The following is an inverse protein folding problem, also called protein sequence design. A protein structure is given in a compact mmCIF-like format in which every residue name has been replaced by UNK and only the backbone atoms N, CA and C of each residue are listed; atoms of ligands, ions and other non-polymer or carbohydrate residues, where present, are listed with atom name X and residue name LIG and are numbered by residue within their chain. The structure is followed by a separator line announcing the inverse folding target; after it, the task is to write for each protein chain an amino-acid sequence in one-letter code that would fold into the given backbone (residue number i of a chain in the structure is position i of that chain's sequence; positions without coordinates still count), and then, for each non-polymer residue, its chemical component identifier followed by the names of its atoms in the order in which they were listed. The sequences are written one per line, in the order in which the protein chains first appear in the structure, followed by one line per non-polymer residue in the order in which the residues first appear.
data_IF_897145294375
#
_entry.id   IF_897145294375
#
_cell.length_a   1.000
_cell.length_b   1.000
_cell.length_c   1.000
_cell.angle_alpha   90.00
_cell.angle_beta   90.00
_cell.angle_gamma   90.00
#
_symmetry.space_group_name_H-M   'P 1'
#
loop_
_entity.id
_entity.type
_entity.pdbx_description
1 polymer ?
#
# COMPACT_ATOMS: atom_id res chain seq x y z
N UNK A 1 -15.65 -1.71 -9.14
CA UNK A 1 -14.80 -3.41 -8.39
C UNK A 1 -14.24 -2.58 -7.01
N UNK A 2 -14.40 -3.13 -5.95
CA UNK A 2 -13.44 -2.76 -5.35
C UNK A 2 -12.02 -2.65 -5.03
N UNK A 3 -11.74 -2.03 -4.10
CA UNK A 3 -10.16 -2.55 -4.08
C UNK A 3 -9.57 -3.68 -3.75
N UNK A 4 -10.20 -4.51 -2.99
CA UNK A 4 -10.25 -5.96 -2.51
C UNK A 4 -9.85 -6.48 -4.01
N UNK A 5 -10.94 -6.62 -4.75
CA UNK A 5 -10.90 -7.42 -6.20
C UNK A 5 -9.43 -6.80 -6.85
N UNK A 6 -9.41 -5.47 -7.15
CA UNK A 6 -8.45 -5.10 -7.54
C UNK A 6 -6.98 -5.34 -7.23
N UNK A 7 -7.03 -5.29 -5.94
CA UNK A 7 -5.80 -6.24 -5.96
C UNK A 7 -5.25 -7.34 -5.69
N UNK A 8 -6.20 -7.90 -5.46
CA UNK A 8 -6.58 -9.63 -6.18
C UNK A 8 -5.84 -9.90 -7.15
N UNK A 9 -6.33 -9.16 -8.17
CA UNK A 9 -6.25 -9.39 -9.63
C UNK A 9 -5.03 -9.01 -9.78
N UNK A 10 -4.02 -8.09 -9.29
CA UNK A 10 -2.88 -7.88 -8.95
C UNK A 10 -1.82 -8.70 -8.58
N UNK A 11 -2.58 -9.03 -7.80
CA UNK A 11 -1.63 -10.57 -7.51
C UNK A 11 -1.53 -11.44 -8.09
N UNK A 12 -2.68 -11.78 -8.67
CA UNK A 12 -2.74 -13.18 -9.49
C UNK A 12 -1.47 -12.43 -11.05
N UNK A 13 -1.62 -11.53 -11.22
CA UNK A 13 -0.98 -10.81 -12.61
C UNK A 13 0.63 -10.85 -11.54
N UNK A 14 1.36 -10.62 -10.37
CA UNK A 14 2.13 -10.89 -10.25
C UNK A 14 2.81 -12.53 -10.20
N UNK A 15 1.87 -13.09 -9.89
CA UNK A 15 2.16 -14.76 -9.83
C UNK A 15 2.62 -14.93 -10.81
N UNK A 16 1.52 -14.72 -12.27
CA UNK A 16 1.89 -14.93 -13.56
C UNK A 16 3.10 -14.27 -13.81
N UNK A 17 3.69 -13.13 -13.44
CA UNK A 17 5.20 -12.36 -13.98
C UNK A 17 5.92 -13.27 -12.87
N UNK A 18 5.92 -13.97 -12.27
CA UNK A 18 6.66 -14.15 -11.53
C UNK A 18 7.48 -13.36 -10.61
N UNK A 19 6.80 -12.32 -10.34
CA UNK A 19 7.44 -11.31 -9.69
C UNK A 19 7.06 -11.56 -7.73
N UNK A 20 7.79 -11.78 -7.40
CA UNK A 20 7.59 -12.60 -5.63
C UNK A 20 7.22 -11.47 -5.36
N UNK A 21 8.36 -10.48 -5.36
CA UNK A 21 8.26 -9.32 -4.67
C UNK A 21 6.91 -8.30 -4.57
N UNK A 22 6.85 -8.19 -5.57
CA UNK A 22 5.55 -7.28 -5.66
C UNK A 22 4.53 -8.27 -5.23
N UNK A 23 3.81 -9.66 -5.77
CA UNK A 23 3.09 -10.61 -5.28
C UNK A 23 3.29 -10.19 -3.43
N UNK A 24 4.18 -10.27 -3.03
CA UNK A 24 3.98 -10.48 -1.91
C UNK A 24 3.46 -9.09 -0.83
N UNK A 25 3.97 -7.98 -1.56
CA UNK A 25 3.85 -6.59 -1.19
C UNK A 25 1.93 -6.48 -1.25
N UNK A 26 1.63 -7.30 -2.40
CA UNK A 26 -0.08 -7.22 -2.60
C UNK A 26 -0.51 -8.41 -2.11
N UNK A 27 0.11 -9.25 -1.23
CA UNK A 27 -0.96 -10.09 -0.49
C UNK A 27 -1.11 -9.26 0.43
N UNK A 28 0.34 -8.77 1.32
CA UNK A 28 0.23 -8.06 2.40
C UNK A 28 -1.17 -6.82 2.79
N UNK A 29 -1.47 -6.30 1.47
CA UNK A 29 -1.97 -5.35 1.29
C UNK A 29 -3.49 -5.87 1.20
N UNK A 30 -3.51 -6.86 0.77
CA UNK A 30 -4.72 -7.79 0.43
C UNK A 30 -5.65 -8.23 1.79
N UNK A 31 -4.42 -8.76 2.66
CA UNK A 31 -4.69 -8.71 4.25
C UNK A 31 -4.92 -7.86 4.64
N UNK A 32 -4.74 -6.69 4.82
CA UNK A 32 -5.06 -5.58 5.31
C UNK A 32 -6.59 -5.05 5.28
N UNK A 33 -6.98 -5.10 3.80
CA UNK A 33 -7.89 -5.04 3.58
C UNK A 33 -9.16 -5.84 3.80
N UNK A 34 -9.23 -7.29 3.97
CA UNK A 34 -9.76 -8.11 4.20
C UNK A 34 -10.19 -8.10 6.17
N UNK A 35 -8.94 -7.90 6.53
CA UNK A 35 -8.83 -7.78 8.03
C UNK A 35 -9.91 -6.91 8.15
N UNK A 36 -9.90 -4.91 7.67
CA UNK A 36 -10.64 -4.22 8.31
C UNK A 36 -12.02 -4.15 7.66
N UNK A 37 -12.36 -5.40 6.61
CA UNK A 37 -13.80 -5.82 6.46
C UNK A 37 -14.54 -6.82 7.46
N UNK A 38 -13.14 -7.79 8.00
CA UNK A 38 -13.47 -8.66 9.14
C UNK A 38 -14.40 -8.14 10.24
N UNK A 39 -13.45 -6.85 10.53
CA UNK A 39 -13.80 -5.65 11.90
C UNK A 39 -14.59 -5.17 11.79
N UNK A 40 -15.23 -4.65 10.36
CA UNK A 40 -16.43 -4.00 10.09
C UNK A 40 -17.33 -4.81 10.20
N UNK A 41 -17.21 -6.03 9.63
CA UNK A 41 -18.22 -6.84 9.34
C UNK A 41 -19.26 -6.85 8.27
N UNK A 42 -18.74 -5.54 7.40
CA UNK A 42 -19.35 -5.70 6.58
C UNK A 42 -18.58 -5.25 5.28
N UNK A 43 -19.15 -4.96 3.94
CA UNK A 43 -18.46 -4.48 2.76
C UNK A 43 -17.55 -2.70 3.77
N UNK A 44 -16.17 -2.60 2.46
CA UNK A 44 -15.88 -1.48 2.79
C UNK A 44 -16.17 -0.48 2.03
N UNK A 45 -16.29 0.62 2.27
CA UNK A 45 -16.60 2.19 1.78
C UNK A 45 -15.45 2.19 0.78
N UNK A 46 -15.35 2.66 -0.51
CA UNK A 46 -13.89 3.04 -0.86
C UNK A 46 -13.50 4.27 0.22
N UNK A 47 -13.94 5.18 0.63
CA UNK A 47 -12.95 5.71 1.73
C UNK A 47 -12.50 5.41 2.82
N UNK A 48 -13.14 4.34 3.15
CA UNK A 48 -12.35 3.10 4.62
C UNK A 48 -11.18 2.64 3.34
N UNK A 49 -11.60 1.73 2.19
CA UNK A 49 -10.25 1.43 1.37
C UNK A 49 -9.09 2.04 1.55
N UNK A 50 -9.35 3.22 1.17
CA UNK A 50 -8.37 4.52 0.78
C UNK A 50 -7.61 4.65 1.60
N UNK A 51 -8.20 4.51 2.97
CA UNK A 51 -7.80 4.97 4.51
C UNK A 51 -6.82 3.77 5.15
N UNK A 52 -7.05 2.46 4.53
CA UNK A 52 -6.45 1.06 4.62
C UNK A 52 -5.07 1.66 4.15
N UNK A 53 -5.40 1.91 2.79
CA UNK A 53 -4.09 1.99 1.79
C UNK A 53 -2.66 3.13 2.76
N UNK A 54 -4.13 4.14 2.89
CA UNK A 54 -3.06 5.17 3.52
C UNK A 54 -2.19 4.43 4.55
N UNK A 55 -2.72 3.81 5.52
CA UNK A 55 -2.28 3.33 6.67
C UNK A 55 -1.22 2.92 6.43
N UNK A 56 -1.20 1.74 5.37
CA UNK A 56 -0.03 0.82 5.08
C UNK A 56 1.02 1.55 4.65
N UNK A 57 0.86 2.51 3.80
CA UNK A 57 2.03 3.36 3.31
C UNK A 57 2.78 4.09 4.28
N UNK A 58 1.64 4.51 5.27
CA UNK A 58 2.73 4.98 6.30
C UNK A 58 3.31 4.05 7.24
N UNK A 59 3.29 2.89 7.37
CA UNK A 59 3.36 2.27 8.31
C UNK A 59 4.72 1.84 7.52
N UNK A 60 4.42 1.40 6.44
CA UNK A 60 6.08 0.99 5.78
C UNK A 60 7.06 2.19 5.18
N UNK A 61 6.56 3.15 5.64
CA UNK A 61 7.26 4.35 5.06
C UNK A 61 7.85 4.30 6.69
N UNK A 62 7.46 4.47 8.30
CA UNK A 62 7.88 4.44 9.21
C UNK A 62 9.20 3.30 9.33
N UNK A 63 8.72 2.17 8.66
CA UNK A 63 9.65 0.95 9.04
C UNK A 63 11.08 1.14 8.12
N UNK A 64 10.90 2.30 6.92
CA UNK A 64 12.27 2.59 5.85
C UNK A 64 12.79 3.50 7.04
N UNK A 65 11.99 4.29 7.10
CA UNK A 65 12.95 5.35 8.23
C UNK A 65 13.76 4.87 9.61
N UNK A 66 13.41 4.43 9.97
CA UNK A 66 13.29 3.57 11.18
C UNK A 66 14.64 2.30 10.78
N UNK A 67 14.23 1.48 9.62
CA UNK A 67 15.74 1.18 9.71
C UNK A 67 17.28 0.93 9.93
N UNK A 68 17.72 0.11 10.44
CA UNK A 68 19.09 0.59 10.34
C UNK A 68 19.62 1.30 8.94
N UNK A 69 21.17 1.85 8.96
CA UNK A 69 21.54 2.07 7.84
C UNK A 69 22.45 1.24 7.34
N UNK A 70 22.58 0.06 7.91
CA UNK A 70 23.22 -1.49 7.43
C UNK A 70 22.04 -2.71 7.16
N UNK A 71 20.94 -1.98 7.63
CA UNK A 71 20.09 -3.25 6.77
C UNK A 71 19.67 -2.37 5.70
N UNK A 72 20.31 -2.57 4.68
CA UNK A 72 19.68 -2.18 3.20
C UNK A 72 18.40 -2.83 2.87
N UNK A 73 18.45 -4.29 3.44
CA UNK A 73 17.50 -5.39 2.80
C UNK A 73 16.08 -4.64 2.74
N UNK A 74 15.89 -3.92 4.65
CA UNK A 74 14.75 -3.45 5.20
C UNK A 74 13.81 -2.56 4.49
N UNK A 75 15.60 -1.36 4.23
CA UNK A 75 15.22 -0.53 3.57
C UNK A 75 14.44 -0.65 2.12
N UNK A 76 15.09 -1.81 1.06
CA UNK A 76 14.36 -1.92 0.04
C UNK A 76 13.55 -2.32 0.04
N UNK A 77 13.47 -3.22 0.63
CA UNK A 77 11.82 -3.98 0.86
C UNK A 77 10.67 -2.98 1.42
N UNK A 78 10.90 -2.49 2.33
CA UNK A 78 10.01 -1.26 2.12
C UNK A 78 9.99 -0.49 1.37
N UNK A 79 10.33 -0.08 0.50
CA UNK A 79 10.62 1.09 -0.48
C UNK A 79 9.73 0.31 -1.73
N UNK A 80 10.28 -0.70 -1.71
CA UNK A 80 9.04 -1.66 -2.74
C UNK A 80 8.22 -1.59 -2.54
N UNK A 81 7.64 -1.95 -1.41
CA UNK A 81 6.52 -2.23 -0.93
C UNK A 81 5.71 -0.88 -1.03
N UNK A 82 6.40 -0.10 -0.20
CA UNK A 82 5.66 1.34 -0.92
C UNK A 82 5.12 1.77 -2.10
N UNK A 83 5.86 1.43 -2.93
CA UNK A 83 5.98 1.80 -4.09
C UNK A 83 4.35 0.93 -4.94
N UNK A 84 4.18 0.04 -4.74
CA UNK A 84 3.11 -1.25 -4.86
C UNK A 84 2.22 -0.54 -4.18
N UNK A 85 2.27 -0.01 -2.98
CA UNK A 85 0.82 0.43 -1.71
C UNK A 85 0.27 1.54 -2.93
N UNK A 86 0.92 2.78 -3.85
CA UNK A 86 0.70 3.84 -3.99
C UNK A 86 0.10 3.85 -5.34
N UNK A 87 0.47 2.41 -6.06
CA UNK A 87 -0.66 2.31 -7.35
C UNK A 87 -2.20 2.23 -6.44
N UNK A 88 -2.38 1.64 -5.52
CA UNK A 88 -3.58 1.74 -4.95
C UNK A 88 -4.28 2.92 -4.50
N UNK A 89 -3.43 3.91 -4.15
CA UNK A 89 -3.41 4.98 -3.06
C UNK A 89 -4.60 6.34 -4.20
N UNK A 90 -5.55 6.64 -3.08
CA UNK A 90 -5.82 8.19 -4.02
C UNK A 90 -5.35 8.84 -4.41
N UNK A 91 -5.43 9.42 -5.57
CA UNK A 91 -5.18 10.22 -6.49
C UNK A 91 -4.40 11.37 -5.66
N UNK A 92 -5.55 12.02 -4.44
CA UNK A 92 -5.22 13.22 -3.99
C UNK A 92 -4.19 13.27 -3.11
N UNK A 93 -3.80 11.36 -2.64
CA UNK A 93 -2.73 11.89 -1.33
C UNK A 93 -1.94 12.23 -2.56
N UNK A 94 -1.42 12.07 -3.62
CA UNK A 94 -0.26 12.18 -4.02
C UNK A 94 -0.05 13.90 -4.86
N UNK A 95 -1.01 14.59 -4.43
CA UNK A 95 -1.04 15.88 -4.80
C UNK A 95 -0.97 16.12 -3.56
N UNK A 96 -1.12 16.22 -2.47
CA UNK A 96 -0.64 16.51 -0.95
C UNK A 96 0.33 16.50 -1.06
N UNK A 97 1.57 15.78 -1.19
CA UNK A 97 2.50 15.50 -1.15
C UNK A 97 3.24 16.31 -1.76
N UNK A 98 2.61 17.30 -2.65
CA UNK A 98 3.22 17.72 -3.94
C UNK A 98 2.90 19.00 -3.10
N UNK A 99 1.66 19.52 -2.79
CA UNK A 99 1.38 20.82 -2.30
C UNK A 99 1.84 21.04 -1.53
N UNK A 100 2.36 20.40 -0.43
CA UNK A 100 2.56 21.23 0.32
C UNK A 100 3.41 21.19 0.56
N UNK A 101 3.90 21.13 -0.78
CA UNK A 101 4.41 21.55 -0.93
C UNK A 101 3.91 22.36 -1.39
N UNK A 102 3.37 22.34 -2.02
CA UNK A 102 3.29 23.58 -2.27
C UNK A 102 2.58 24.09 -1.86
N UNK A 103 2.30 23.76 -1.65
CA UNK A 103 1.50 24.53 -0.92
C UNK A 103 2.04 25.51 -0.46
N UNK A 104 2.54 25.08 -0.37
CA UNK A 104 2.90 25.42 0.05
C UNK A 104 3.65 26.47 -0.39
N UNK A 105 3.36 26.89 -1.07
CA UNK A 105 2.56 26.52 -1.69
C UNK A 105 3.07 27.38 -1.66
#
# INVERSE_FOLDING_TARGET
MSKIDVVRAAMVEAMKAKDKARKDSLSMLLSALKNAEINKREPLTEEEENAVVKKEIKQTQETYEMAPADREDIRSEAAARMAVYKEFAPEDMSVDQIREVIASV
#
